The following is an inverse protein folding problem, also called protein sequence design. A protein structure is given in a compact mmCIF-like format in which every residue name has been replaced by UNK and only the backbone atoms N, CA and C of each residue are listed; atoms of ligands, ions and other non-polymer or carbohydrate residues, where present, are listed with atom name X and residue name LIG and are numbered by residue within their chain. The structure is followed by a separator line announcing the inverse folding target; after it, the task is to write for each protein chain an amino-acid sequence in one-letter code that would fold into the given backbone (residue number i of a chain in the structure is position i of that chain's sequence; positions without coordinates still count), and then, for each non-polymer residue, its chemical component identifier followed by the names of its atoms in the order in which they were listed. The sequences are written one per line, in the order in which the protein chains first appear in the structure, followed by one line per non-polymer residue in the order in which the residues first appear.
data_IF_734926059743
#
_entry.id   IF_734926059743
#
_cell.length_a   1.000
_cell.length_b   1.000
_cell.length_c   1.000
_cell.angle_alpha   90.00
_cell.angle_beta   90.00
_cell.angle_gamma   90.00
#
_symmetry.space_group_name_H-M   'P 1'
#
loop_
_entity.id
_entity.type
_entity.pdbx_description
1 polymer ?
#
# COMPACT_ATOMS: atom_id res chain seq x y z
N UNK A 1 -29.92 89.28 17.42
CA UNK A 1 -29.89 89.33 15.86
C UNK A 1 -30.22 88.55 15.07
N UNK A 2 -30.95 89.58 13.68
CA UNK A 2 -31.50 88.64 12.58
C UNK A 2 -30.72 87.68 11.76
N UNK A 3 -31.58 86.76 11.65
CA UNK A 3 -30.87 85.44 10.17
C UNK A 3 -31.04 85.97 8.83
N UNK A 4 -30.04 84.74 8.22
CA UNK A 4 -30.29 85.06 6.87
C UNK A 4 -28.98 83.65 6.34
N UNK A 5 -29.94 82.37 6.03
CA UNK A 5 -30.97 82.07 4.67
C UNK A 5 -29.83 81.62 3.41
N UNK A 6 -29.74 80.60 3.09
CA UNK A 6 -30.46 80.01 2.12
C UNK A 6 -30.22 78.48 2.10
N UNK A 7 -31.50 77.73 2.04
CA UNK A 7 -32.55 76.73 1.35
C UNK A 7 -31.76 76.26 0.32
N UNK A 8 -32.35 75.14 -0.16
CA UNK A 8 -33.66 74.22 0.10
C UNK A 8 -33.30 73.37 -0.25
N UNK A 9 -33.95 71.93 -0.27
CA UNK A 9 -34.43 70.41 -1.11
C UNK A 9 -32.92 70.05 -1.06
N UNK A 10 -33.52 68.26 -0.92
CA UNK A 10 -34.44 67.41 -1.41
C UNK A 10 -34.15 65.92 -0.81
N UNK A 11 -35.12 65.37 -0.84
CA UNK A 11 -35.01 63.56 -1.15
C UNK A 11 -34.89 62.51 -0.05
N UNK A 12 -35.67 62.15 0.76
CA UNK A 12 -35.56 60.32 1.29
C UNK A 12 -35.70 59.58 -0.11
N UNK A 13 -35.05 58.49 -0.47
CA UNK A 13 -35.54 57.23 -0.51
C UNK A 13 -34.81 55.83 -0.23
N UNK A 14 -36.21 55.19 0.68
CA UNK A 14 -35.52 54.46 0.98
C UNK A 14 -35.22 53.14 -0.01
N UNK A 15 -34.52 52.62 -0.05
CA UNK A 15 -33.96 51.21 -1.04
C UNK A 15 -34.55 50.07 -0.06
N UNK A 16 -35.12 49.24 -0.62
CA UNK A 16 -35.91 47.67 0.14
C UNK A 16 -34.50 47.03 0.08
N UNK A 17 -33.67 46.27 1.02
CA UNK A 17 -33.23 45.22 0.39
C UNK A 17 -33.77 43.64 -0.07
N UNK A 18 -33.91 43.47 -0.97
CA UNK A 18 -34.32 42.49 -1.67
C UNK A 18 -33.58 41.25 -1.10
N UNK A 19 -33.78 40.05 -0.44
CA UNK A 19 -33.44 38.97 0.20
C UNK A 19 -33.29 38.33 -1.05
N UNK A 20 -32.11 38.10 -1.84
CA UNK A 20 -31.51 37.05 -2.63
C UNK A 20 -30.72 35.92 -2.15
N UNK A 21 -31.62 34.75 -2.03
CA UNK A 21 -30.86 33.47 -1.37
C UNK A 21 -30.03 33.08 -2.31
N UNK A 22 -28.72 32.98 -1.50
CA UNK A 22 -27.84 32.02 -2.43
C UNK A 22 -28.02 30.55 -2.11
N UNK A 23 -28.73 30.22 -3.32
CA UNK A 23 -29.47 28.73 -3.49
C UNK A 23 -28.17 28.64 -4.35
N UNK A 24 -27.15 28.20 -4.15
CA UNK A 24 -25.66 27.95 -4.66
C UNK A 24 -24.78 27.57 -4.05
N UNK A 25 -25.23 27.19 -2.61
CA UNK A 25 -24.15 25.87 -1.80
C UNK A 25 -24.21 24.58 -1.60
N UNK A 26 -25.40 24.00 -2.09
CA UNK A 26 -26.18 22.77 -1.98
C UNK A 26 -25.64 22.00 -3.24
N UNK A 27 -25.20 22.72 -3.99
CA UNK A 27 -24.31 21.74 -4.60
C UNK A 27 -22.90 21.59 -4.92
N UNK A 28 -22.84 21.54 -3.65
CA UNK A 28 -21.46 21.03 -3.01
C UNK A 28 -21.61 19.59 -3.07
N UNK A 29 -21.70 19.11 -4.54
CA UNK A 29 -20.86 17.57 -4.66
C UNK A 29 -20.99 16.78 -3.66
N UNK A 30 -22.16 15.74 -3.35
CA UNK A 30 -22.38 14.38 -2.94
C UNK A 30 -21.03 13.78 -3.67
N UNK A 31 -19.86 13.98 -3.00
CA UNK A 31 -19.23 13.48 -3.12
C UNK A 31 -19.45 12.06 -2.97
N UNK A 32 -19.26 11.31 -4.09
CA UNK A 32 -19.86 9.18 -3.90
C UNK A 32 -18.90 8.72 -3.25
N UNK A 33 -19.25 8.68 -1.79
CA UNK A 33 -18.62 8.00 -0.77
C UNK A 33 -18.35 6.25 -1.35
N UNK A 34 -17.10 6.39 -0.93
CA UNK A 34 -16.34 5.53 -1.34
C UNK A 34 -17.00 4.32 -0.66
N UNK A 35 -17.28 3.16 -1.42
CA UNK A 35 -17.44 1.87 -0.51
C UNK A 35 -16.47 1.03 -1.62
N UNK A 36 -15.97 0.33 -0.07
CA UNK A 36 -14.76 -0.86 -0.37
C UNK A 36 -15.66 -1.94 -0.42
N UNK A 37 -15.12 -3.07 -1.00
CA UNK A 37 -15.23 -4.53 -1.51
C UNK A 37 -16.18 -4.85 -0.20
N UNK A 38 -15.70 -5.04 1.40
CA UNK A 38 -16.70 -5.40 2.16
C UNK A 38 -17.69 -4.48 2.23
N UNK A 39 -18.19 -3.24 2.01
CA UNK A 39 -19.06 -2.61 2.71
C UNK A 39 -20.40 -2.64 1.39
N UNK A 40 -19.59 -3.05 -0.02
CA UNK A 40 -20.28 -3.59 -1.05
C UNK A 40 -21.09 -4.78 -0.63
N UNK A 41 -20.49 -5.90 -0.62
CA UNK A 41 -21.16 -7.37 -0.08
C UNK A 41 -21.81 -7.19 0.81
N UNK A 42 -21.63 -6.58 2.12
CA UNK A 42 -22.69 -6.50 3.18
C UNK A 42 -24.01 -5.49 2.52
N UNK A 43 -23.36 -4.57 2.04
CA UNK A 43 -24.93 -3.66 1.51
C UNK A 43 -25.92 -4.95 0.68
N UNK A 44 -25.05 -5.84 -0.10
CA UNK A 44 -25.71 -6.53 -1.40
C UNK A 44 -26.04 -7.89 -0.39
N UNK A 45 -26.18 -7.74 0.67
CA UNK A 45 -26.90 -8.92 1.55
C UNK A 45 -26.18 -9.87 1.81
N UNK A 46 -24.76 -10.15 1.35
CA UNK A 46 -24.20 -11.24 1.29
C UNK A 46 -24.18 -12.23 0.02
N UNK A 47 -25.30 -11.80 -1.01
CA UNK A 47 -26.01 -12.85 -1.90
C UNK A 47 -24.68 -13.83 -2.49
N UNK A 48 -23.52 -12.89 -2.58
CA UNK A 48 -22.11 -13.67 -3.18
C UNK A 48 -21.68 -15.13 -2.25
N UNK A 49 -22.28 -15.11 -1.26
CA UNK A 49 -21.41 -16.08 -0.24
C UNK A 49 -22.81 -17.07 0.02
N UNK A 50 -24.10 -16.85 -0.23
CA UNK A 50 -25.44 -17.91 0.63
C UNK A 50 -25.03 -19.18 -0.40
N UNK A 51 -25.51 -20.24 1.29
CA UNK A 51 -25.09 -21.02 0.87
C UNK A 51 -23.79 -22.20 0.72
N UNK A 52 -22.80 -21.11 0.48
CA UNK A 52 -21.09 -21.14 1.12
C UNK A 52 -20.83 -21.30 2.38
N UNK A 53 -19.82 -22.14 2.88
CA UNK A 53 -19.06 -22.54 3.59
C UNK A 53 -17.93 -21.65 3.29
N UNK A 54 -17.68 -20.62 4.35
CA UNK A 54 -16.69 -19.10 3.88
C UNK A 54 -15.38 -19.39 4.75
N UNK A 55 -14.29 -19.33 4.27
CA UNK A 55 -13.21 -18.71 5.07
C UNK A 55 -12.60 -17.59 4.57
N UNK A 56 -11.83 -16.96 5.73
CA UNK A 56 -11.36 -15.22 5.29
C UNK A 56 -10.10 -15.46 5.51
N UNK A 57 -9.04 -14.88 4.60
CA UNK A 57 -7.84 -14.30 4.58
C UNK A 57 -7.93 -13.20 4.93
N UNK A 58 -7.31 -12.92 5.86
CA UNK A 58 -7.78 -11.58 6.80
C UNK A 58 -6.20 -10.88 7.54
N UNK A 59 -6.46 -9.76 8.59
CA UNK A 59 -5.27 -9.53 9.63
C UNK A 59 -6.40 -8.24 9.99
N UNK A 60 -5.44 -7.91 10.46
CA UNK A 60 -6.36 -6.20 11.35
C UNK A 60 -6.80 -5.20 10.14
N UNK A 61 -6.10 -5.28 9.47
CA UNK A 61 -6.95 -3.91 8.16
C UNK A 61 -7.99 -4.73 7.82
N UNK A 62 -8.50 -5.60 7.56
CA UNK A 62 -9.72 -6.30 7.84
C UNK A 62 -10.93 -5.38 8.61
N UNK A 63 -11.36 -4.03 8.36
CA UNK A 63 -12.11 -3.79 9.09
C UNK A 63 -13.26 -2.62 8.18
N UNK A 64 -14.43 -3.07 8.66
CA UNK A 64 -15.50 -1.65 8.56
C UNK A 64 -14.78 -0.14 8.66
N UNK A 65 -15.73 0.60 8.03
CA UNK A 65 -15.60 2.16 8.33
C UNK A 65 -15.50 2.54 9.49
N UNK A 66 -16.33 2.06 10.39
CA UNK A 66 -16.74 2.05 11.69
C UNK A 66 -15.44 1.36 12.99
N UNK A 67 -14.27 1.32 11.91
CA UNK A 67 -12.98 -0.13 12.84
C UNK A 67 -13.27 -1.28 13.76
N UNK A 68 -14.89 -1.83 13.28
CA UNK A 68 -14.99 -2.99 13.58
C UNK A 68 -14.59 -4.02 12.50
N UNK A 69 -13.91 -5.26 12.82
CA UNK A 69 -13.31 -6.21 12.61
C UNK A 69 -14.30 -7.23 11.84
N UNK A 70 -14.10 -7.10 10.36
CA UNK A 70 -14.85 -7.98 9.54
C UNK A 70 -15.27 -9.31 9.71
N UNK A 71 -14.40 -9.77 10.74
CA UNK A 71 -14.66 -11.35 10.77
C UNK A 71 -15.78 -11.42 12.18
N UNK A 72 -16.05 -10.25 12.73
CA UNK A 72 -16.58 -10.21 14.14
C UNK A 72 -18.14 -9.92 13.28
N UNK A 73 -17.95 -9.32 12.27
CA UNK A 73 -19.31 -8.94 11.92
C UNK A 73 -20.03 -9.92 11.01
N UNK A 74 -19.16 -10.59 9.56
CA UNK A 74 -19.89 -11.76 9.40
C UNK A 74 -19.84 -12.73 10.38
N UNK A 75 -19.46 -13.23 11.04
CA UNK A 75 -19.69 -14.01 12.59
C UNK A 75 -20.75 -13.92 12.92
N UNK A 76 -21.26 -12.79 13.17
CA UNK A 76 -22.33 -12.22 13.73
C UNK A 76 -23.84 -12.46 13.21
N UNK A 77 -23.65 -12.74 11.48
CA UNK A 77 -24.69 -12.10 10.62
C UNK A 77 -25.29 -13.77 9.72
N UNK A 78 -26.33 -14.31 10.26
CA UNK A 78 -26.99 -15.23 10.12
C UNK A 78 -27.21 -15.84 8.61
N UNK A 79 -26.54 -15.20 7.52
CA UNK A 79 -26.52 -14.65 6.46
C UNK A 79 -25.52 -15.71 5.80
N UNK A 80 -24.13 -15.30 6.73
CA UNK A 80 -22.70 -16.09 6.13
C UNK A 80 -22.58 -16.86 6.58
N UNK A 81 -22.25 -18.26 6.86
CA UNK A 81 -21.93 -19.24 6.93
C UNK A 81 -19.83 -19.33 7.33
N UNK A 82 -19.67 -18.79 7.95
CA UNK A 82 -17.99 -18.40 8.34
C UNK A 82 -18.00 -19.11 9.22
N UNK A 83 -17.08 -20.56 8.36
CA UNK A 83 -16.43 -21.25 9.16
C UNK A 83 -14.78 -21.22 9.26
N UNK A 84 -13.62 -20.69 9.09
CA UNK A 84 -12.70 -20.78 8.80
C UNK A 84 -12.06 -19.20 8.63
N UNK A 85 -10.75 -18.59 9.78
CA UNK A 85 -9.82 -17.14 9.66
C UNK A 85 -8.23 -17.60 9.48
N UNK A 86 -7.93 -17.48 7.94
CA UNK A 86 -6.36 -17.82 7.20
C UNK A 86 -5.71 -16.78 7.79
N UNK A 87 -4.58 -16.68 8.94
CA UNK A 87 -3.50 -15.06 8.92
C UNK A 87 -2.51 -15.61 8.34
N UNK A 88 -2.23 -14.40 7.72
CA UNK A 88 -1.00 -14.08 7.24
C UNK A 88 0.18 -13.94 7.48
N UNK A 89 1.43 -13.32 7.11
CA UNK A 89 2.65 -12.66 8.02
C UNK A 89 1.92 -11.57 9.20
N UNK A 90 2.66 -11.69 9.96
CA UNK A 90 1.92 -10.85 11.16
C UNK A 90 0.68 -11.59 12.17
N UNK A 91 -0.38 -12.14 11.47
CA UNK A 91 -1.03 -13.04 11.82
C UNK A 91 -2.45 -12.39 12.08
N UNK A 92 -3.69 -12.86 12.26
CA UNK A 92 -4.49 -12.69 12.31
C UNK A 92 -4.96 -11.28 12.87
N UNK A 93 -4.81 -11.07 14.56
CA UNK A 93 -4.73 -10.28 15.18
C UNK A 93 -3.55 -9.41 15.67
N UNK A 94 -2.77 -9.28 14.24
CA UNK A 94 -1.68 -8.70 13.79
C UNK A 94 -0.54 -8.55 15.18
N UNK A 95 -0.53 -9.42 16.12
CA UNK A 95 0.41 -9.63 17.21
C UNK A 95 1.98 -9.57 16.96
N UNK A 96 2.43 -10.35 15.45
CA UNK A 96 3.75 -10.87 15.55
C UNK A 96 4.80 -9.86 14.34
N UNK A 97 5.74 -9.59 14.68
CA UNK A 97 6.90 -8.30 14.44
C UNK A 97 7.25 -9.31 12.75
N UNK A 98 7.92 -8.49 12.08
CA UNK A 98 7.88 -8.61 10.62
C UNK A 98 9.03 -10.01 10.45
N UNK A 99 8.55 -11.00 9.38
CA UNK A 99 9.08 -11.88 9.42
C UNK A 99 8.51 -13.33 10.14
N UNK A 100 7.21 -13.24 10.78
CA UNK A 100 6.64 -13.84 11.49
C UNK A 100 5.17 -14.01 11.70
N UNK A 101 4.44 -14.56 11.97
CA UNK A 101 3.07 -15.54 12.23
C UNK A 101 2.53 -15.79 13.71
N UNK A 102 1.39 -16.17 13.65
CA UNK A 102 0.30 -16.81 15.14
C UNK A 102 0.59 -18.01 14.14
N UNK A 103 0.43 -19.11 14.72
CA UNK A 103 0.18 -20.63 14.66
C UNK A 103 -1.06 -20.80 14.57
N UNK A 104 -1.13 -21.94 14.71
CA UNK A 104 -3.32 -22.50 14.51
C UNK A 104 -3.69 -22.29 15.97
N UNK A 105 -4.54 -22.07 16.06
CA UNK A 105 -5.10 -21.34 17.50
C UNK A 105 -6.97 -21.55 16.89
N UNK A 106 -7.72 -20.91 18.22
CA UNK A 106 -8.87 -20.36 18.19
C UNK A 106 -9.20 -19.25 18.38
N UNK A 107 -9.53 -18.35 17.84
CA UNK A 107 -10.35 -17.03 18.02
C UNK A 107 -11.35 -16.69 19.21
N UNK A 108 -10.36 -16.14 20.31
CA UNK A 108 -11.61 -15.97 21.32
C UNK A 108 -12.49 -15.33 21.20
N UNK A 109 -13.08 -14.58 20.85
CA UNK A 109 -14.06 -13.71 20.38
C UNK A 109 -15.35 -14.39 19.39
N UNK A 110 -14.76 -15.07 18.58
CA UNK A 110 -15.89 -15.90 17.78
C UNK A 110 -15.83 -17.42 18.02
N UNK A 111 -14.75 -18.31 18.25
CA UNK A 111 -14.75 -19.47 18.38
C UNK A 111 -13.95 -20.18 17.52
N UNK A 112 -14.30 -19.18 15.55
CA UNK A 112 -13.43 -19.33 14.48
C UNK A 112 -12.35 -20.29 14.98
N UNK A 113 -11.94 -21.49 13.92
CA UNK A 113 -10.87 -22.25 13.84
C UNK A 113 -9.44 -20.79 13.21
N UNK A 114 -8.79 -20.20 13.49
CA UNK A 114 -7.78 -19.40 12.93
C UNK A 114 -6.21 -20.31 12.31
N UNK A 115 -5.88 -20.13 10.96
CA UNK A 115 -4.82 -21.32 10.55
C UNK A 115 -3.66 -20.04 9.77
N UNK A 116 -2.95 -20.79 10.20
CA UNK A 116 -1.61 -19.64 9.49
C UNK A 116 -1.36 -20.25 8.28
N UNK A 117 -0.87 -19.36 7.12
CA UNK A 117 -0.69 -19.39 6.40
C UNK A 117 0.36 -18.32 6.03
N UNK A 118 1.07 -18.16 6.77
CA UNK A 118 2.80 -17.83 6.53
C UNK A 118 3.78 -18.73 6.27
N UNK A 119 4.44 -18.67 4.96
CA UNK A 119 5.43 -18.78 4.40
C UNK A 119 4.56 -20.32 3.79
N UNK A 120 3.28 -20.69 3.29
CA UNK A 120 2.99 -21.66 2.92
C UNK A 120 2.18 -21.29 1.13
N UNK A 121 2.92 -22.27 0.40
CA UNK A 121 2.15 -22.40 -0.68
C UNK A 121 1.68 -23.40 -1.92
N UNK A 122 1.38 -23.36 -2.22
CA UNK A 122 1.16 -24.79 -3.21
C UNK A 122 0.08 -25.95 -2.38
N UNK A 123 0.55 -26.92 -2.11
CA UNK A 123 -0.06 -28.04 -1.79
C UNK A 123 -0.14 -28.14 -0.10
N UNK A 124 1.03 -27.42 0.26
CA UNK A 124 0.48 -26.95 1.56
C UNK A 124 0.02 -26.28 2.14
N UNK A 125 -0.58 -25.92 1.27
CA UNK A 125 -1.41 -24.27 1.74
C UNK A 125 -2.92 -24.66 1.26
N UNK A 126 -3.23 -26.07 -0.29
CA UNK A 126 -4.50 -26.54 -0.44
C UNK A 126 -4.68 -27.18 0.50
N UNK A 127 -3.52 -28.06 1.10
CA UNK A 127 -4.16 -28.82 2.34
C UNK A 127 -4.78 -28.28 3.48
N UNK A 128 -4.28 -26.90 3.83
CA UNK A 128 -4.99 -26.10 4.75
C UNK A 128 -6.72 -25.89 4.45
N UNK A 129 -6.80 -25.28 3.40
CA UNK A 129 -8.28 -24.94 2.64
C UNK A 129 -8.67 -25.98 2.87
N UNK A 130 -8.62 -27.26 2.45
CA UNK A 130 -9.11 -28.71 1.83
C UNK A 130 -9.69 -29.28 3.98
N UNK A 131 -8.62 -29.23 4.81
CA UNK A 131 -9.20 -29.65 6.05
C UNK A 131 -10.03 -28.55 6.83
N UNK A 132 -10.01 -27.13 6.43
CA UNK A 132 -10.87 -26.46 6.52
C UNK A 132 -12.42 -26.98 6.70
N UNK A 133 -12.76 -27.11 5.97
CA UNK A 133 -13.73 -27.58 5.36
C UNK A 133 -14.97 -26.58 4.78
N UNK A 134 -14.15 -25.39 4.13
CA UNK A 134 -15.14 -24.02 3.64
C UNK A 134 -14.82 -24.58 1.92
N UNK A 135 -15.77 -24.12 1.13
CA UNK A 135 -16.43 -24.29 -0.21
C UNK A 135 -15.47 -22.53 -1.20
N UNK A 136 -15.48 -21.53 -0.21
CA UNK A 136 -15.20 -20.46 -0.76
C UNK A 136 -14.47 -20.06 0.39
N UNK A 137 -12.87 -19.27 -0.29
CA UNK A 137 -12.08 -18.23 0.32
C UNK A 137 -11.97 -17.38 -0.09
N UNK A 138 -12.47 -16.30 1.05
CA UNK A 138 -12.73 -14.79 0.60
C UNK A 138 -11.34 -13.64 1.25
N UNK A 139 -10.94 -13.19 0.03
CA UNK A 139 -9.27 -12.38 0.68
C UNK A 139 -10.07 -11.01 0.64
N UNK A 140 -9.87 -10.33 2.09
CA UNK A 140 -9.65 -8.64 2.31
C UNK A 140 -8.17 -8.76 3.43
N UNK A 141 -7.31 -8.05 2.68
CA UNK A 141 -6.55 -7.17 3.55
C UNK A 141 -6.34 -5.92 2.78
N UNK A 142 -5.83 -4.63 3.51
CA UNK A 142 -4.88 -3.86 2.91
C UNK A 142 -3.31 -3.71 2.82
N UNK A 143 -3.51 -3.55 1.40
CA UNK A 143 -2.19 -3.45 0.53
C UNK A 143 -1.64 -2.32 1.21
N UNK A 144 -0.36 -1.84 0.59
CA UNK A 144 0.55 -0.72 0.40
C UNK A 144 1.04 -0.37 -0.56
N UNK A 145 0.94 -0.94 -1.75
CA UNK A 145 0.74 -0.90 -3.25
C UNK A 145 2.25 -1.10 -3.56
N UNK A 146 3.00 -1.67 -2.65
CA UNK A 146 4.48 -2.26 -3.37
C UNK A 146 4.73 -3.41 -3.21
N UNK A 147 5.48 -4.21 -4.39
CA UNK A 147 5.74 -5.30 -5.03
C UNK A 147 6.27 -6.41 -3.57
N UNK A 148 7.31 -5.64 -2.81
CA UNK A 148 7.73 -6.12 -1.96
C UNK A 148 7.06 -5.96 -0.70
N UNK A 149 6.00 -5.76 -0.55
CA UNK A 149 4.81 -5.70 0.46
C UNK A 149 3.92 -7.04 0.13
N UNK A 150 4.26 -8.28 1.64
CA UNK A 150 3.95 -9.52 0.84
C UNK A 150 2.39 -10.22 0.65
N UNK A 151 1.52 -9.18 1.32
CA UNK A 151 0.33 -9.46 1.39
C UNK A 151 -0.57 -9.61 0.03
N UNK A 152 -0.16 -9.20 -1.09
CA UNK A 152 -0.10 -9.32 -2.58
C UNK A 152 0.30 -10.54 -3.01
N UNK A 153 1.52 -11.11 -2.18
CA UNK A 153 1.95 -12.75 -2.59
C UNK A 153 1.67 -13.61 -2.17
N UNK A 154 0.72 -13.52 -0.57
CA UNK A 154 -0.45 -13.80 0.52
C UNK A 154 -1.75 -14.23 -0.88
N UNK A 155 -2.06 -13.23 -1.28
CA UNK A 155 -3.00 -13.27 -2.49
C UNK A 155 -2.81 -14.33 -3.34
N UNK A 156 -1.81 -14.08 -3.99
CA UNK A 156 -1.28 -15.15 -4.96
C UNK A 156 -1.42 -16.08 -4.58
N UNK A 157 -0.59 -17.00 -3.55
CA UNK A 157 -0.24 -18.38 -3.08
C UNK A 157 -1.91 -19.04 -2.44
N UNK A 158 -2.65 -17.89 -2.00
CA UNK A 158 -3.52 -18.27 -1.77
C UNK A 158 -4.32 -18.71 -3.07
N UNK A 159 -4.64 -17.74 -4.06
CA UNK A 159 -5.33 -18.09 -4.94
C UNK A 159 -5.16 -19.53 -5.80
N UNK A 160 -3.16 -19.97 -6.01
CA UNK A 160 -3.00 -21.09 -6.72
C UNK A 160 -3.81 -22.32 -5.51
N UNK A 161 -3.42 -22.02 -4.23
CA UNK A 161 -4.18 -23.08 -3.35
C UNK A 161 -5.41 -23.44 -3.33
N UNK A 162 -6.16 -22.61 -3.39
CA UNK A 162 -7.92 -22.61 -3.50
C UNK A 162 -8.11 -23.29 -4.96
N UNK A 163 -7.51 -23.23 -5.93
CA UNK A 163 -7.35 -23.68 -7.19
C UNK A 163 -7.10 -25.17 -7.03
N UNK A 164 -5.79 -25.55 -6.46
CA UNK A 164 -5.49 -26.96 -6.29
C UNK A 164 -6.34 -27.86 -5.24
N UNK A 165 -7.31 -27.13 -4.34
CA UNK A 165 -8.24 -27.56 -3.49
C UNK A 165 -9.70 -27.55 -3.95
N UNK A 166 -9.66 -27.07 -5.36
CA UNK A 166 -11.25 -27.08 -5.72
C UNK A 166 -11.76 -26.15 -5.12
N UNK A 167 -11.53 -25.06 -4.56
CA UNK A 167 -12.26 -23.93 -4.18
C UNK A 167 -12.26 -22.71 -5.09
N UNK A 168 -13.33 -21.85 -3.99
CA UNK A 168 -14.35 -20.66 -5.36
C UNK A 168 -12.97 -19.83 -4.31
N UNK A 169 -12.66 -18.42 -5.16
CA UNK A 169 -11.51 -17.47 -4.78
C UNK A 169 -12.86 -16.21 -4.46
N UNK A 170 -12.72 -15.74 -3.80
CA UNK A 170 -13.69 -14.22 -3.56
C UNK A 170 -12.68 -13.24 -2.94
N UNK A 171 -12.31 -11.96 -4.18
CA UNK A 171 -11.57 -10.45 -3.16
C UNK A 171 -12.23 -9.67 -3.35
N UNK A 172 -12.55 -9.00 -1.79
CA UNK A 172 -13.10 -7.82 -1.57
C UNK A 172 -11.97 -6.82 -1.68
N UNK A 173 -12.38 -5.81 -2.51
CA UNK A 173 -11.40 -4.98 -3.20
C UNK A 173 -11.14 -3.84 -1.83
N UNK A 174 -9.69 -3.65 -1.73
CA UNK A 174 -9.57 -2.04 -1.13
C UNK A 174 -8.76 -0.84 -1.80
N UNK A 175 -8.66 0.58 -1.73
CA UNK A 175 -7.61 0.96 -2.34
C UNK A 175 -6.37 1.05 -2.28
N UNK A 176 -5.48 1.34 -3.47
CA UNK A 176 -4.09 1.11 -3.19
C UNK A 176 -3.86 2.73 -2.25
N UNK A 177 -2.93 2.74 -1.45
CA UNK A 177 -2.70 3.76 -0.47
C UNK A 177 -2.12 4.85 -1.16
N UNK A 178 -1.20 4.35 -1.92
CA UNK A 178 -0.26 5.04 -2.58
C UNK A 178 -1.29 6.30 -3.97
N UNK A 179 -1.69 4.97 -5.22
CA UNK A 179 -2.68 6.02 -6.35
C UNK A 179 -2.86 4.82 -7.41
N UNK A 180 -3.68 4.58 -7.67
CA UNK A 180 -4.10 4.08 -9.12
C UNK A 180 -3.17 4.39 -10.44
N UNK A 181 -2.45 5.97 -9.95
CA UNK A 181 -2.44 6.63 -11.53
C UNK A 181 -1.62 5.52 -12.30
N UNK A 182 -0.31 5.45 -11.70
CA UNK A 182 1.15 4.99 -12.88
C UNK A 182 1.75 3.39 -12.46
N UNK A 183 2.43 3.20 -12.79
CA UNK A 183 3.50 2.16 -12.71
C UNK A 183 4.44 2.73 -12.41
N UNK A 184 5.25 2.16 -11.40
CA UNK A 184 6.92 2.94 -11.60
C UNK A 184 7.96 1.62 -11.09
N UNK A 185 9.29 2.10 -11.44
CA UNK A 185 9.84 0.75 -10.66
C UNK A 185 10.49 -0.29 -11.49
N UNK A 186 11.33 -0.94 -11.71
CA UNK A 186 11.96 -1.81 -11.87
C UNK A 186 10.63 -2.97 -11.79
N UNK A 187 10.75 -3.80 -13.31
CA UNK A 187 9.80 -5.01 -13.04
C UNK A 187 10.40 -6.51 -12.65
N UNK A 188 10.11 -7.36 -11.70
CA UNK A 188 10.85 -8.55 -11.56
C UNK A 188 11.21 -9.61 -12.78
N UNK A 189 12.52 -9.93 -12.79
CA UNK A 189 12.86 -11.27 -13.28
C UNK A 189 12.86 -12.13 -12.70
N UNK A 190 12.44 -13.43 -13.30
CA UNK A 190 11.78 -14.60 -12.88
C UNK A 190 12.71 -15.20 -11.99
N UNK A 191 14.37 -15.21 -12.33
CA UNK A 191 15.81 -15.66 -11.47
C UNK A 191 15.70 -15.15 -10.19
N UNK A 192 15.05 -13.37 -9.69
CA UNK A 192 15.20 -13.12 -8.24
C UNK A 192 13.92 -13.41 -7.59
N UNK A 193 13.31 -14.43 -8.28
CA UNK A 193 11.48 -14.30 -7.49
C UNK A 193 11.90 -14.73 -6.00
N UNK A 194 11.14 -14.65 -5.22
CA UNK A 194 10.97 -15.15 -3.45
C UNK A 194 9.96 -14.39 -3.30
N UNK A 195 9.56 -14.77 -1.83
CA UNK A 195 8.08 -14.31 -1.38
C UNK A 195 7.97 -12.77 -1.05
N UNK A 196 9.03 -11.63 -1.53
CA UNK A 196 9.01 -10.70 -1.64
C UNK A 196 8.38 -10.01 -2.85
N UNK A 197 8.71 -11.20 -3.82
CA UNK A 197 8.34 -11.05 -5.21
C UNK A 197 8.25 -12.14 -6.02
N UNK A 198 6.89 -12.76 -6.06
CA UNK A 198 6.53 -14.06 -6.85
C UNK A 198 6.38 -13.79 -8.83
N UNK A 199 6.22 -12.91 -9.03
CA UNK A 199 5.96 -12.65 -10.50
C UNK A 199 5.95 -11.29 -11.05
N UNK A 200 6.09 -11.31 -12.62
CA UNK A 200 6.90 -10.42 -13.11
C UNK A 200 6.18 -8.28 -13.10
N UNK A 201 6.09 -8.05 -11.86
CA UNK A 201 5.52 -7.03 -11.29
C UNK A 201 6.04 -5.87 -11.35
N UNK A 202 5.49 -4.50 -11.76
CA UNK A 202 6.56 -3.41 -11.49
C UNK A 202 6.76 -2.91 -9.64
N UNK A 203 8.12 -2.39 -9.01
CA UNK A 203 7.45 -2.52 -7.85
C UNK A 203 6.88 -1.41 -7.09
N UNK A 204 6.25 -0.63 -7.93
CA UNK A 204 5.32 0.51 -7.68
C UNK A 204 4.03 -0.21 -8.78
N UNK A 205 3.88 -1.05 -8.52
CA UNK A 205 2.57 -1.52 -9.12
C UNK A 205 1.44 -0.92 -9.94
N UNK A 206 0.97 0.09 -8.88
CA UNK A 206 -0.12 0.89 -9.34
C UNK A 206 -1.79 0.35 -9.15
N UNK A 207 -1.54 -0.84 -9.11
CA UNK A 207 -3.11 -1.69 -8.58
C UNK A 207 -3.90 -1.92 -7.35
N UNK A 208 -5.29 -2.29 -7.45
CA UNK A 208 -5.26 -2.21 -6.40
C UNK A 208 -5.73 -3.80 -6.22
N UNK A 209 -5.90 -4.84 -5.17
CA UNK A 209 -5.69 -6.00 -4.84
C UNK A 209 -6.98 -6.77 -5.72
N UNK A 210 -7.80 -6.31 -6.02
CA UNK A 210 -8.60 -7.11 -6.86
C UNK A 210 -8.44 -6.78 -8.44
N UNK A 211 -7.52 -5.90 -9.16
CA UNK A 211 -6.69 -5.83 -10.24
C UNK A 211 -5.34 -6.35 -10.25
N UNK A 212 -5.40 -6.91 -9.25
CA UNK A 212 -3.87 -7.99 -9.27
C UNK A 212 -4.53 -8.91 -9.12
N UNK A 213 -5.29 -9.42 -8.20
CA UNK A 213 -6.07 -10.72 -8.67
C UNK A 213 -6.30 -11.25 -9.96
N UNK A 214 -6.93 -10.46 -10.79
CA UNK A 214 -7.57 -10.27 -12.15
C UNK A 214 -6.44 -10.76 -13.06
N UNK A 215 -5.34 -10.09 -12.59
CA UNK A 215 -4.19 -10.07 -13.48
C UNK A 215 -3.16 -11.52 -13.37
N UNK A 216 -3.07 -12.09 -11.82
CA UNK A 216 -2.50 -13.22 -11.21
C UNK A 216 -3.42 -14.62 -12.09
N UNK A 217 -4.76 -14.06 -12.05
CA UNK A 217 -5.43 -15.39 -12.61
C UNK A 217 -6.04 -15.64 -14.18
N UNK A 218 -5.15 -14.30 -14.70
CA UNK A 218 -5.31 -14.18 -15.82
C UNK A 218 -3.82 -14.78 -17.02
N UNK A 219 -2.99 -13.73 -16.12
CA UNK A 219 -1.35 -14.21 -16.75
C UNK A 219 -0.41 -14.95 -15.94
N UNK A 220 -0.28 -15.12 -14.91
CA UNK A 220 0.47 -15.96 -13.89
C UNK A 220 0.12 -17.11 -13.39
N UNK A 221 -1.19 -17.87 -12.99
CA UNK A 221 -1.55 -18.82 -12.67
C UNK A 221 -1.43 -19.76 -13.44
N UNK A 222 -1.33 -20.77 -13.44
CA UNK A 222 -0.64 -22.36 -14.63
C UNK A 222 -2.53 -22.30 -15.23
N UNK A 223 -3.47 -22.56 -14.46
CA UNK A 223 -4.83 -23.15 -14.66
C UNK A 223 -5.55 -21.65 -13.56
N UNK A 224 -6.53 -20.45 -14.33
CA UNK A 224 -7.14 -20.06 -13.60
C UNK A 224 -7.78 -20.49 -12.41
N UNK A 225 -8.11 -19.86 -11.13
CA UNK A 225 -9.15 -20.36 -10.41
C UNK A 225 -10.51 -19.83 -10.31
N UNK A 226 -11.10 -19.82 -9.93
CA UNK A 226 -13.00 -19.82 -10.00
C UNK A 226 -13.19 -18.25 -9.46
N UNK A 227 -12.51 -17.38 -9.88
CA UNK A 227 -12.06 -16.05 -9.00
C UNK A 227 -13.87 -15.14 -9.91
N UNK A 228 -13.86 -14.16 -8.13
CA UNK A 228 -14.40 -13.15 -8.36
C UNK A 228 -14.20 -11.89 -7.37
N UNK A 229 -14.87 -11.24 -8.14
CA UNK A 229 -14.11 -9.83 -7.21
C UNK A 229 -15.18 -8.79 -6.87
N UNK A 230 -15.20 -8.00 -5.93
CA UNK A 230 -16.16 -7.23 -5.67
C UNK A 230 -15.11 -5.83 -5.05
N UNK A 231 -15.72 -5.50 -6.40
CA UNK A 231 -14.37 -4.28 -6.62
C UNK A 231 -15.56 -3.07 -5.47
N UNK A 232 -14.86 -1.57 -5.23
CA UNK A 232 -15.35 -0.86 -4.57
C UNK A 232 -15.95 0.28 -5.77
N UNK A 233 -16.75 1.11 -5.25
CA UNK A 233 -17.51 2.01 -5.70
C UNK A 233 -16.99 3.43 -4.98
N UNK A 234 -16.99 4.64 -6.01
CA UNK A 234 -16.40 5.81 -5.47
C UNK A 234 -15.04 6.45 -5.45
N UNK A 235 -13.85 5.00 -5.29
CA UNK A 235 -12.49 5.49 -5.72
C UNK A 235 -12.17 5.24 -7.02
N UNK A 236 -11.40 6.80 -7.34
CA UNK A 236 -10.82 6.75 -7.92
C UNK A 236 -8.79 6.63 -8.34
N UNK A 237 -8.56 6.32 -9.30
CA UNK A 237 -7.23 6.24 -9.64
C UNK A 237 -6.27 6.98 -9.18
N UNK A 238 -6.72 8.00 -9.37
CA UNK A 238 -6.01 9.46 -8.92
C UNK A 238 -5.98 9.99 -7.11
N UNK A 239 -7.03 9.18 -6.64
CA UNK A 239 -7.07 9.35 -5.35
C UNK A 239 -5.76 8.50 -4.53
N UNK A 240 -5.59 9.27 -3.60
CA UNK A 240 -4.53 9.18 -1.95
C UNK A 240 -5.09 8.38 -1.16
N UNK A 241 -4.87 7.34 0.20
CA UNK A 241 -5.59 6.99 0.65
C UNK A 241 -6.72 7.83 1.57
N UNK A 242 -6.38 8.90 2.13
CA UNK A 242 -6.61 10.24 3.01
C UNK A 242 -8.43 10.91 2.05
N UNK A 243 -8.34 10.42 0.78
CA UNK A 243 -9.66 10.79 -0.20
C UNK A 243 -10.69 9.87 0.06
N UNK A 244 -10.45 8.74 1.19
CA UNK A 244 -11.37 8.08 1.51
C UNK A 244 -12.26 7.89 2.23
N UNK A 245 -11.80 8.75 2.82
CA UNK A 245 -12.00 8.69 4.49
C UNK A 245 -12.68 7.23 5.49
N UNK A 246 -11.47 6.33 5.06
CA UNK A 246 -11.15 5.23 5.53
C UNK A 246 -10.55 5.33 6.70
N UNK A 247 -10.49 4.77 7.89
CA UNK A 247 -9.58 4.18 9.06
C UNK A 247 -8.35 3.76 8.31
N UNK A 248 -7.34 4.13 8.95
CA UNK A 248 -5.34 4.02 8.38
C UNK A 248 -5.17 2.77 9.65
N UNK A 249 -5.79 1.76 9.73
CA UNK A 249 -5.43 0.42 10.77
C UNK A 249 -3.88 -0.01 9.80
N UNK A 250 -2.58 0.12 10.72
CA UNK A 250 -1.28 -0.11 10.58
C UNK A 250 -1.62 -1.56 9.75
N UNK A 251 -0.78 -1.48 8.48
CA UNK A 251 -0.80 -2.95 7.81
C UNK A 251 0.11 -3.90 8.75
N UNK A 252 1.68 -3.04 9.05
CA UNK A 252 2.23 -3.93 9.89
C UNK A 252 2.88 -2.83 11.10
N UNK A 253 3.76 -3.53 11.97
CA UNK A 253 4.04 -2.57 12.77
C UNK A 253 5.05 -1.23 12.13
N UNK A 254 5.30 -0.84 10.88
CA UNK A 254 6.60 -0.35 10.44
C UNK A 254 5.72 0.05 9.76
N UNK A 255 4.52 0.33 9.67
CA UNK A 255 3.73 1.17 8.34
C UNK A 255 2.41 1.61 9.48
N UNK A 256 3.08 2.72 9.75
CA UNK A 256 1.78 3.39 10.98
C UNK A 256 1.05 3.96 10.17
N UNK A 257 1.72 4.61 8.93
CA UNK A 257 0.54 6.12 8.56
C UNK A 257 1.03 5.53 6.66
N UNK A 258 -0.43 6.30 6.21
CA UNK A 258 -0.62 6.48 4.80
C UNK A 258 0.88 6.80 4.27
N UNK A 259 1.19 8.16 4.46
CA UNK A 259 2.52 8.82 4.47
C UNK A 259 4.24 8.04 3.79
N UNK A 260 3.95 6.83 5.31
CA UNK A 260 4.68 5.64 5.44
C UNK A 260 4.62 5.26 3.99
N UNK A 261 3.46 4.10 3.72
CA UNK A 261 3.38 3.85 2.60
C UNK A 261 3.96 4.60 0.90
N UNK A 262 3.49 5.61 1.41
CA UNK A 262 3.92 6.92 0.40
C UNK A 262 5.35 6.38 -0.63
N UNK A 263 6.68 6.84 0.61
CA UNK A 263 7.73 6.76 0.46
C UNK A 263 8.52 5.03 0.24
N UNK A 264 7.52 4.14 0.81
CA UNK A 264 7.93 2.93 0.95
C UNK A 264 8.61 2.44 -0.19
N UNK A 265 7.89 2.30 -1.35
CA UNK A 265 8.49 1.56 -2.25
C UNK A 265 9.53 1.97 -3.24
N UNK A 266 10.11 3.40 -2.70
CA UNK A 266 11.57 3.65 -2.63
C UNK A 266 12.17 3.46 -1.89
N UNK A 267 11.70 3.55 -0.46
CA UNK A 267 12.81 3.77 0.58
C UNK A 267 13.11 2.41 1.49
N UNK A 268 12.08 1.97 1.21
CA UNK A 268 12.66 0.22 1.53
C UNK A 268 13.72 -0.64 1.08
N UNK A 269 14.54 -0.13 -0.25
CA UNK A 269 15.54 -0.81 -1.07
C UNK A 269 16.99 -0.48 0.09
N UNK A 270 16.61 0.69 1.43
CA UNK A 270 17.63 0.64 2.42
C UNK A 270 17.66 -0.53 2.69
N UNK A 271 16.82 -1.48 2.93
CA UNK A 271 16.53 -2.83 3.55
C UNK A 271 17.41 -3.53 3.04
N UNK A 272 18.17 -3.65 1.63
CA UNK A 272 19.47 -4.22 0.79
C UNK A 272 21.00 -3.72 1.08
N UNK A 273 20.65 -2.58 1.97
CA UNK A 273 22.25 -1.93 2.29
C UNK A 273 22.57 -1.85 3.84
N UNK A 274 23.63 -1.44 4.24
CA UNK A 274 23.77 -1.30 5.82
C UNK A 274 23.79 0.02 6.28
N UNK A 275 22.60 0.85 5.81
CA UNK A 275 22.21 1.60 6.17
C UNK A 275 20.45 1.64 7.29
N UNK A 276 20.37 2.34 8.38
CA UNK A 276 18.87 2.07 8.36
C UNK A 276 18.02 2.66 7.82
N UNK A 277 16.73 2.20 7.45
CA UNK A 277 15.38 2.80 6.95
C UNK A 277 14.65 3.31 7.83
N UNK A 278 15.01 3.61 9.25
CA UNK A 278 14.11 4.41 10.00
C UNK A 278 13.13 3.07 11.21
N UNK A 279 13.74 2.13 11.21
CA UNK A 279 12.96 1.30 11.38
C UNK A 279 13.30 1.45 13.03
N UNK A 280 12.95 1.67 14.39
CA UNK A 280 12.80 1.65 15.32
C UNK A 280 13.28 2.83 15.88
N UNK A 281 12.15 3.93 15.00
CA UNK A 281 11.65 5.41 15.63
C UNK A 281 10.20 5.07 14.89
N UNK A 282 9.98 6.22 14.98
CA UNK A 282 8.09 6.88 15.20
C UNK A 282 7.85 7.45 13.35
N UNK A 283 9.01 7.50 12.80
CA UNK A 283 9.10 7.55 11.31
C UNK A 283 10.24 6.62 10.45
N UNK A 284 9.33 5.53 10.42
CA UNK A 284 10.19 4.31 9.46
C UNK A 284 9.94 4.54 8.00
N UNK A 285 10.65 4.03 7.34
CA UNK A 285 10.71 4.37 5.92
C UNK A 285 11.06 6.33 5.33
N UNK A 286 10.38 6.87 6.39
CA UNK A 286 10.65 8.57 6.37
C UNK A 286 11.71 8.52 6.34
N UNK A 287 13.12 8.28 7.51
CA UNK A 287 13.84 8.62 7.97
C UNK A 287 14.89 7.42 7.26
N UNK A 288 16.37 8.08 7.00
CA UNK A 288 17.67 7.02 6.47
C UNK A 288 18.65 7.58 6.94
N UNK A 289 19.37 6.49 7.66
CA UNK A 289 20.96 7.13 7.93
C UNK A 289 21.71 6.03 8.48
N UNK A 290 22.71 6.09 8.87
CA UNK A 290 24.18 5.41 9.01
C UNK A 290 25.16 6.34 10.08
N UNK A 291 25.85 5.35 10.90
CA UNK A 291 26.93 6.25 11.81
C UNK A 291 27.90 6.89 10.85
N UNK A 292 28.38 8.16 10.60
CA UNK A 292 29.03 8.94 10.12
C UNK A 292 28.72 9.68 8.84
N UNK A 293 27.18 9.59 8.96
CA UNK A 293 26.20 10.57 7.48
C UNK A 293 26.21 11.56 8.11
N UNK A 294 25.94 12.71 7.63
CA UNK A 294 26.12 14.20 7.31
C UNK A 294 25.23 14.59 6.64
N UNK A 295 24.72 16.16 6.72
CA UNK A 295 24.40 17.05 6.22
C UNK A 295 24.24 16.75 4.55
N UNK A 296 25.98 16.73 4.05
CA UNK A 296 25.75 16.72 2.87
C UNK A 296 25.28 15.68 2.15
N UNK A 297 24.47 14.78 2.66
CA UNK A 297 23.83 13.21 1.87
C UNK A 297 22.32 14.31 1.80
N UNK A 298 21.90 14.84 2.26
CA UNK A 298 20.82 15.72 2.37
C UNK A 298 20.91 16.96 1.56
N UNK A 299 22.07 17.44 1.12
CA UNK A 299 22.87 18.38 0.53
C UNK A 299 22.55 18.05 -1.37
N UNK A 300 23.11 17.05 -1.70
CA UNK A 300 23.09 16.09 -2.58
C UNK A 300 21.98 15.81 -3.29
N UNK A 301 21.39 15.24 -2.28
CA UNK A 301 19.99 14.95 -2.72
C UNK A 301 18.76 15.71 -3.14
N UNK A 302 18.97 16.99 -2.51
CA UNK A 302 18.34 18.17 -2.75
C UNK A 302 18.88 19.14 -4.20
N UNK A 303 19.99 18.97 -4.71
CA UNK A 303 20.91 19.35 -6.03
C UNK A 303 20.11 18.84 -6.75
N UNK A 304 19.37 17.38 -6.70
CA UNK A 304 18.93 16.78 -7.95
C UNK A 304 17.59 17.43 -8.31
N UNK A 305 17.42 18.53 -7.31
CA UNK A 305 15.82 19.29 -7.95
C UNK A 305 14.63 17.85 -7.91
N UNK A 306 14.27 16.85 -7.52
CA UNK A 306 13.34 15.81 -7.35
C UNK A 306 11.94 16.25 -7.40
N UNK A 307 11.34 16.25 -8.70
CA UNK A 307 9.81 16.61 -8.22
C UNK A 307 8.88 16.22 -6.80
N UNK A 308 8.44 17.11 -6.71
CA UNK A 308 7.31 17.00 -5.07
C UNK A 308 8.02 16.50 -3.35
N UNK A 309 9.39 16.29 -3.94
CA UNK A 309 9.86 16.05 -2.49
C UNK A 309 11.38 16.71 -1.88
N UNK A 310 11.44 17.38 -0.94
CA UNK A 310 12.31 17.41 -0.10
C UNK A 310 13.08 16.62 0.44
N UNK A 311 14.10 17.16 0.99
CA UNK A 311 15.09 16.01 1.99
C UNK A 311 15.86 17.06 3.29
N UNK A 312 15.24 16.55 4.15
CA UNK A 312 16.04 17.64 5.74
C UNK A 312 17.52 16.57 6.22
N UNK A 313 18.05 16.69 6.51
CA UNK A 313 18.95 16.33 7.47
C UNK A 313 18.68 16.19 8.76
N UNK A 314 18.82 15.05 9.07
CA UNK A 314 18.28 14.47 10.44
C UNK A 314 18.91 13.15 11.07
N UNK A 315 18.92 13.71 12.36
CA UNK A 315 19.87 12.66 13.36
C UNK A 315 18.96 11.85 14.30
N UNK A 316 19.04 10.92 14.57
CA UNK A 316 18.04 9.89 15.10
C UNK A 316 18.81 8.43 15.93
N UNK A 317 18.03 7.81 16.85
CA UNK A 317 18.32 6.29 17.48
C UNK A 317 17.43 6.21 17.46
N UNK A 318 17.56 4.78 17.02
CA UNK A 318 16.68 3.49 16.86
C UNK A 318 16.54 2.87 18.12
N UNK A 319 15.19 2.69 18.47
CA UNK A 319 15.27 1.47 19.37
C UNK A 319 15.13 -0.19 19.48
N UNK A 320 14.98 -0.71 18.26
CA UNK A 320 15.31 -1.39 17.83
C UNK A 320 15.45 -1.74 16.61
N UNK A 321 16.08 -2.77 15.82
CA UNK A 321 16.74 -2.97 14.12
C UNK A 321 18.07 -2.51 14.00
N UNK A 322 18.66 -1.94 12.76
CA UNK A 322 19.52 -1.35 12.66
C UNK A 322 20.07 -0.21 13.18
N UNK A 323 21.92 -0.32 13.91
CA UNK A 323 21.78 1.03 14.88
C UNK A 323 21.07 1.10 16.09
N UNK A 324 20.73 -0.08 16.93
CA UNK A 324 20.35 0.05 17.58
C UNK A 324 20.39 0.89 19.07
N UNK A 325 19.76 1.54 19.80
CA UNK A 325 21.07 2.37 20.72
C UNK A 325 21.77 3.67 20.26
N UNK A 326 21.79 3.61 19.08
CA UNK A 326 22.97 4.81 18.72
C UNK A 326 22.80 6.08 18.31
N UNK A 327 22.89 7.10 18.19
CA UNK A 327 22.84 8.17 17.53
C UNK A 327 23.29 8.24 16.14
N UNK A 328 22.51 8.05 14.75
CA UNK A 328 22.73 8.23 13.69
C UNK A 328 22.46 9.77 12.80
N UNK A 329 22.99 10.11 11.91
CA UNK A 329 23.44 10.96 10.58
C UNK A 329 22.28 10.50 9.39
N UNK A 330 21.57 11.44 9.24
CA UNK A 330 20.73 10.76 7.60
C UNK A 330 19.99 11.84 7.21
N UNK A 331 19.12 11.63 6.33
CA UNK A 331 18.00 12.41 5.75
C UNK A 331 16.71 11.66 6.27
N UNK A 332 15.30 12.88 6.33
CA UNK A 332 14.14 12.86 6.30
C UNK A 332 13.59 13.12 4.73
N UNK A 333 12.77 12.33 4.17
CA UNK A 333 11.72 12.60 3.37
C UNK A 333 10.87 13.35 3.60
N UNK A 334 10.38 14.47 2.63
CA UNK A 334 9.44 15.23 3.10
C UNK A 334 8.57 15.22 1.66
N UNK A 335 7.51 14.66 1.21
CA UNK A 335 6.95 14.79 0.08
C UNK A 335 5.93 15.80 0.35
N UNK A 336 6.10 17.29 -0.75
CA UNK A 336 5.11 17.87 -0.23
C UNK A 336 4.45 18.66 -1.71
N UNK A 337 4.43 17.85 -3.08
CA UNK A 337 3.20 17.51 -4.28
C UNK A 337 3.26 15.30 -4.20
N UNK A 338 2.69 14.76 -3.91
CA UNK A 338 2.39 14.03 -4.14
C UNK A 338 1.77 13.07 -5.55
N UNK A 339 1.19 14.65 -6.41
CA UNK A 339 1.02 13.89 -7.63
C UNK A 339 2.11 14.22 -8.41
N UNK A 340 3.22 14.64 -8.30
CA UNK A 340 4.79 14.76 -9.25
C UNK A 340 5.35 13.91 -8.29
N UNK A 341 5.38 13.67 -7.04
CA UNK A 341 6.19 12.62 -6.73
C UNK A 341 6.57 11.04 -7.51
N UNK A 342 7.57 10.78 -7.44
CA UNK A 342 7.89 9.16 -8.01
C UNK A 342 8.54 8.67 -6.63
N UNK A 343 8.50 7.35 -6.12
CA UNK A 343 8.61 7.31 -4.97
C UNK A 343 10.01 6.16 -5.53
N UNK A 344 10.05 5.31 -6.18
CA UNK A 344 10.71 4.76 -6.87
C UNK A 344 12.64 5.33 -7.36
N UNK A 345 11.94 6.04 -8.47
CA UNK A 345 13.12 7.56 -8.65
C UNK A 345 14.09 7.62 -7.41
N UNK A 346 12.65 8.88 -6.50
CA UNK A 346 13.24 8.85 -5.33
C UNK A 346 14.53 7.96 -4.94
N UNK A 347 13.66 6.41 -4.10
CA UNK A 347 14.85 5.94 -3.37
C UNK A 347 16.21 5.70 -4.44
N UNK A 348 16.49 5.26 -5.91
CA UNK A 348 17.02 5.28 -6.53
C UNK A 348 18.45 6.41 -6.50
N UNK A 349 17.63 7.48 -6.52
CA UNK A 349 18.75 8.60 -6.17
C UNK A 349 19.05 9.07 -4.84
N UNK A 350 18.05 8.51 -3.66
CA UNK A 350 19.15 8.16 -2.55
C UNK A 350 20.08 7.40 -2.26
N UNK A 351 20.19 6.38 -2.90
CA UNK A 351 21.42 5.48 -3.15
C UNK A 351 22.49 5.80 -3.61
N UNK A 352 22.30 6.66 -5.11
CA UNK A 352 22.80 6.81 -5.37
C UNK A 352 23.96 7.90 -4.77
N UNK A 353 23.44 8.81 -4.48
CA UNK A 353 23.49 9.90 -3.53
C UNK A 353 24.36 9.51 -2.42
N UNK A 354 23.69 8.38 -1.30
CA UNK A 354 24.35 8.38 -0.20
C UNK A 354 25.66 7.51 -1.21
N UNK A 355 26.17 6.60 -1.72
CA UNK A 355 27.15 6.17 -2.36
C UNK A 355 28.21 7.19 -2.50
N UNK A 356 27.85 8.39 -3.17
CA UNK A 356 28.59 9.20 -3.49
C UNK A 356 29.10 10.07 -2.29
N UNK A 357 28.40 10.71 -1.50
CA UNK A 357 29.34 11.39 -0.79
C UNK A 357 29.28 10.96 0.88
N UNK A 358 29.10 9.27 0.65
CA UNK A 358 29.65 8.63 2.15
C UNK A 358 30.47 7.37 1.67
N UNK A 359 31.52 7.28 1.99
CA UNK A 359 32.86 5.89 2.12
C UNK A 359 31.98 4.73 2.86
N UNK A 360 31.39 4.88 3.47
CA UNK A 360 30.95 3.79 4.61
C UNK A 360 29.66 2.80 4.18
N UNK A 361 29.38 3.24 2.39
CA UNK A 361 28.16 2.91 1.99
C UNK A 361 28.62 1.17 1.66
N UNK A 362 27.49 -0.05 2.28
CA UNK A 362 27.86 -0.89 1.54
C UNK A 362 26.12 -1.63 1.36
N UNK A 363 26.64 -2.43 0.33
CA UNK A 363 25.40 -3.80 -0.18
C UNK A 363 25.50 -4.78 1.04
N UNK A 364 23.94 -5.05 1.25
CA UNK A 364 24.19 -5.96 2.49
C UNK A 364 25.15 -7.27 1.55
N UNK A 365 25.72 -8.37 2.49
CA UNK A 365 26.10 -9.18 1.89
C UNK A 365 25.53 -10.32 1.05
N UNK A 366 24.08 -10.63 1.24
CA UNK A 366 23.29 -11.42 0.27
C UNK A 366 22.61 -10.83 -0.44
N UNK A 367 23.21 -9.18 -1.16
CA UNK A 367 22.45 -8.71 -2.04
C UNK A 367 21.35 -8.42 -2.42
N UNK A 368 20.53 -8.68 -0.73
CA UNK A 368 18.61 -8.50 -0.66
C UNK A 368 18.53 -6.86 -1.71
N UNK A 369 19.17 -6.22 -1.75
CA UNK A 369 18.58 -5.27 -3.08
C UNK A 369 18.49 -6.13 -4.11
N UNK A 370 19.27 -7.10 -4.53
CA UNK A 370 18.40 -7.44 -5.92
C UNK A 370 17.33 -8.23 -6.20
N UNK A 371 17.04 -8.62 -4.85
CA UNK A 371 15.66 -8.87 -4.93
C UNK A 371 14.41 -8.21 -4.76
N UNK A 372 14.68 -7.17 -3.87
CA UNK A 372 13.66 -5.75 -3.46
C UNK A 372 13.61 -5.01 -5.18
N UNK A 373 14.74 -4.75 -6.00
CA UNK A 373 14.62 -4.11 -7.35
C UNK A 373 14.03 -4.81 -8.42
N UNK A 374 14.35 -7.23 -8.06
CA UNK A 374 13.96 -7.99 -8.58
C UNK A 374 14.61 -7.93 -10.03
N UNK A 375 16.28 -7.46 -10.05
CA UNK A 375 17.21 -7.65 -10.36
C UNK A 375 18.31 -7.33 -9.88
N UNK A 376 19.56 -7.95 -10.78
CA UNK A 376 20.97 -7.36 -10.44
C UNK A 376 21.29 -6.07 -11.05
N UNK A 377 20.47 -5.70 -12.01
CA UNK A 377 20.58 -3.98 -12.72
C UNK A 377 20.95 -2.81 -11.73
N UNK A 378 19.96 -2.49 -10.69
CA UNK A 378 20.23 -1.48 -9.79
C UNK A 378 21.58 -1.41 -9.43
N UNK A 379 21.87 -2.41 -8.72
CA UNK A 379 22.98 -2.59 -7.71
C UNK A 379 24.16 -2.69 -8.69
N UNK A 380 24.03 -3.01 -9.47
CA UNK A 380 25.81 -3.29 -10.52
C UNK A 380 25.92 -2.44 -11.66
N UNK A 381 24.83 -1.36 -11.81
CA UNK A 381 24.88 0.19 -12.37
C UNK A 381 25.17 0.99 -11.57
N UNK A 382 24.75 1.05 -10.00
CA UNK A 382 24.96 1.93 -9.16
C UNK A 382 26.67 1.37 -8.87
N UNK A 383 26.97 0.24 -8.87
CA UNK A 383 28.91 0.13 -8.65
C UNK A 383 29.23 0.41 -9.55
N UNK A 384 28.87 0.32 -10.79
CA UNK A 384 29.82 1.07 -12.26
C UNK A 384 29.44 2.67 -11.88
N UNK A 385 29.31 3.37 -11.23
CA UNK A 385 28.71 4.81 -11.05
C UNK A 385 28.15 5.56 -11.98
N UNK A 386 27.09 4.60 -12.43
CA UNK A 386 25.97 5.49 -12.90
C UNK A 386 25.41 6.22 -12.48
N UNK A 387 24.43 7.12 -12.87
CA UNK A 387 23.94 8.43 -12.19
C UNK A 387 22.32 8.03 -11.90
N UNK A 388 21.31 8.50 -11.24
CA UNK A 388 19.80 8.23 -11.07
C UNK A 388 18.96 8.29 -12.47
N UNK A 389 19.24 8.77 -13.42
CA UNK A 389 18.84 8.94 -14.58
C UNK A 389 19.19 7.64 -15.71
N UNK A 390 20.29 7.72 -15.90
CA UNK A 390 20.78 5.98 -16.53
C UNK A 390 20.40 5.18 -15.92
N UNK A 391 20.12 4.41 -14.41
CA UNK A 391 19.35 3.55 -13.39
C UNK A 391 18.11 3.66 -14.20
N UNK A 392 17.59 4.49 -14.01
CA UNK A 392 16.06 5.08 -14.60
C UNK A 392 15.69 4.48 -15.94
N UNK A 393 16.61 4.77 -16.84
CA UNK A 393 16.49 4.35 -17.76
C UNK A 393 16.37 2.83 -18.34
N UNK A 394 17.65 2.17 -17.02
CA UNK A 394 17.53 0.65 -17.46
C UNK A 394 16.30 -0.33 -17.23
N UNK A 395 15.16 0.00 -16.93
CA UNK A 395 13.88 -0.54 -16.61
C UNK A 395 12.86 0.09 -17.51
N UNK A 396 12.72 0.59 -18.04
CA UNK A 396 11.91 1.44 -19.29
C UNK A 396 10.80 0.43 -20.03
N UNK A 397 11.97 -0.59 -20.58
CA UNK A 397 10.96 -1.38 -21.37
C UNK A 397 10.30 -2.20 -20.96
N UNK A 398 10.87 -2.65 -19.93
CA UNK A 398 10.17 -3.99 -18.79
C UNK A 398 8.69 -3.55 -18.23
N UNK A 399 8.83 -1.90 -17.48
CA UNK A 399 8.24 -1.31 -17.52
C UNK A 399 6.85 -0.80 -18.60
N UNK A 400 7.00 -0.29 -19.64
CA UNK A 400 6.30 -0.42 -20.28
C UNK A 400 5.44 -1.48 -21.17
N UNK A 401 5.94 -2.75 -20.88
CA UNK A 401 5.28 -4.16 -21.40
C UNK A 401 4.50 -4.24 -20.02
N UNK A 402 4.74 -4.34 -18.84
CA UNK A 402 4.29 -4.44 -17.71
C UNK A 402 2.74 -3.11 -17.79
N UNK A 403 2.82 -2.14 -18.41
CA UNK A 403 2.44 -1.18 -18.62
C UNK A 403 1.13 -1.15 -19.15
N UNK A 404 1.42 -2.32 -20.61
CA UNK A 404 0.48 -2.34 -21.41
C UNK A 404 -0.05 -3.77 -20.78
N UNK A 405 0.24 -4.85 -20.45
CA UNK A 405 -0.28 -5.92 -19.60
C UNK A 405 -1.46 -5.37 -18.52
N UNK A 406 -0.84 -4.66 -17.55
CA UNK A 406 -1.98 -4.06 -16.41
C UNK A 406 -3.08 -3.30 -17.04
N UNK A 407 -3.21 -2.59 -18.28
CA UNK A 407 -4.48 -2.54 -18.70
C UNK A 407 -5.42 -3.02 -19.13
N UNK A 408 -5.22 -4.30 -19.28
CA UNK A 408 -6.36 -5.40 -19.33
C UNK A 408 -7.02 -5.72 -18.14
N UNK A 409 -6.50 -5.52 -16.99
CA UNK A 409 -6.72 -5.72 -15.95
C UNK A 409 -7.16 -4.81 -14.99
N UNK A 410 -7.29 -3.80 -14.91
CA UNK A 410 -7.86 -1.89 -14.64
C UNK A 410 -9.39 -2.36 -14.20
N UNK A 411 -9.89 -1.79 -13.54
CA UNK A 411 -11.03 -2.02 -13.02
C UNK A 411 -11.98 -1.05 -12.51
N UNK A 412 -10.88 0.30 -12.10
CA UNK A 412 -11.17 1.64 -12.22
C UNK A 412 -10.35 2.85 -13.23
N UNK A 413 -11.53 4.03 -13.01
CA UNK A 413 -10.38 5.06 -14.49
C UNK A 413 -9.99 5.42 -13.43
#
# INVERSE_FOLDING_TARGET
MRPSRRAVLTTATAAAVSATSTASASAAQRRRHLRTGFERLDHDGYTLLEGQKVGIVTNPTGVTRDARHIVDVMHADARVDLRAVFGPEHGFRGTAQAGGSEGRHDDPATGLPVYDTYLKSGRPLADIFTASGVDTVVFDIQDVGARFYTYIWTLYDCMEAARLAGKRFVVLDRPNPVTGRAALGPVLHQEFATFVGRQPIAQAHGMTVAELARLFNGEFLTEPVPLQTVTMSGWKRSEFYDASGLPWVPPSPNMPTPETALVYSGTCLFEGTNLSEGRGTTRPFELLGAEGVDRRWAAAANELALPGVRFREAYFAPTSSKFQGKTIGGVQVHVHDRAAFDPVRTGIALLVTAKKVWSGFAWRPDNWIDKLTGSARVRTMIDAGADTDEVAAGWQEDLAAFRRTRRKYLLYR
#
